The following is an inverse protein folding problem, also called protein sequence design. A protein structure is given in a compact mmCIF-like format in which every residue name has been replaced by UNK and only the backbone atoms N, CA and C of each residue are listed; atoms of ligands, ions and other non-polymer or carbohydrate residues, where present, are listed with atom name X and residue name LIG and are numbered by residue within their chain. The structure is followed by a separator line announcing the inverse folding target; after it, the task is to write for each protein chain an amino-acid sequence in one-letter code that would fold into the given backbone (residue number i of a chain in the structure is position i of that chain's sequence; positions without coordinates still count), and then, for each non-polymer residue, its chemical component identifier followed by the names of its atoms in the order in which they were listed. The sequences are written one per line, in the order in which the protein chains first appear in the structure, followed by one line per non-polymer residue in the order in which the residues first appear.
data_IF_576936073981
#
_entry.id   IF_576936073981
#
_cell.length_a   1.000
_cell.length_b   1.000
_cell.length_c   1.000
_cell.angle_alpha   90.00
_cell.angle_beta   90.00
_cell.angle_gamma   90.00
#
_symmetry.space_group_name_H-M   'P 1'
#
loop_
_entity.id
_entity.type
_entity.pdbx_description
1 polymer ?
#
# COMPACT_ATOMS: atom_id res chain seq x y z
N UNK A 1 24.09 14.49 9.04
CA UNK A 1 23.75 14.69 7.61
C UNK A 1 22.84 14.19 7.51
N UNK A 2 21.90 14.82 6.50
CA UNK A 2 20.65 15.28 6.57
C UNK A 2 19.30 14.52 6.91
N UNK A 3 18.93 15.57 7.69
CA UNK A 3 17.37 15.22 8.61
C UNK A 3 16.29 15.29 7.48
N UNK A 4 15.60 15.05 6.58
CA UNK A 4 14.39 15.49 5.35
C UNK A 4 14.17 14.53 3.89
N UNK A 5 14.99 13.51 3.72
CA UNK A 5 14.52 12.84 2.57
C UNK A 5 13.63 12.46 3.00
N UNK A 6 12.27 12.61 2.02
CA UNK A 6 10.71 12.40 2.29
C UNK A 6 10.77 11.26 1.97
N UNK A 7 10.67 9.96 2.60
CA UNK A 7 10.25 8.27 2.35
C UNK A 7 9.03 8.63 1.36
N UNK A 8 8.41 9.69 0.45
CA UNK A 8 7.08 9.78 -0.32
C UNK A 8 7.10 8.84 -1.89
N UNK A 9 6.41 7.56 -1.80
CA UNK A 9 6.29 6.96 -3.15
C UNK A 9 5.16 7.32 -3.86
N UNK A 10 5.42 8.23 -4.72
CA UNK A 10 4.23 8.40 -5.42
C UNK A 10 3.28 6.99 -5.86
N UNK A 11 1.96 7.39 -5.13
CA UNK A 11 0.81 7.04 -5.89
C UNK A 11 0.65 5.74 -7.18
N UNK A 12 0.94 7.29 -7.96
CA UNK A 12 0.32 6.77 -9.55
C UNK A 12 1.57 5.82 -10.05
N UNK A 13 2.64 5.74 -9.23
CA UNK A 13 3.78 4.83 -9.98
C UNK A 13 3.63 3.03 -9.44
N UNK A 14 2.55 3.32 -8.51
CA UNK A 14 2.23 1.63 -7.90
C UNK A 14 1.46 0.90 -8.84
N UNK A 15 1.07 1.14 -10.44
CA UNK A 15 0.63 0.50 -11.24
C UNK A 15 1.33 -0.30 -12.08
N UNK A 16 2.84 0.59 -12.22
CA UNK A 16 3.77 -0.07 -12.93
C UNK A 16 4.83 -0.82 -12.04
N UNK A 17 4.91 -0.76 -10.72
CA UNK A 17 5.57 -1.56 -9.79
C UNK A 17 4.59 -2.79 -9.54
N UNK A 18 3.51 -3.01 -9.87
CA UNK A 18 2.87 -4.72 -9.26
C UNK A 18 2.14 -4.75 -11.15
N UNK A 19 3.12 -4.65 -11.89
CA UNK A 19 2.98 -5.58 -13.00
C UNK A 19 1.92 -4.98 -14.24
N UNK A 20 1.46 -3.39 -13.90
CA UNK A 20 0.64 -2.69 -14.56
C UNK A 20 -1.01 -3.47 -14.17
N UNK A 21 -0.51 -3.06 -12.85
CA UNK A 21 -2.19 -3.49 -12.08
C UNK A 21 -3.03 -2.14 -12.49
N UNK A 22 -4.17 -2.69 -12.64
CA UNK A 22 -5.46 -1.39 -12.73
C UNK A 22 -5.42 -0.93 -11.72
N UNK A 23 -5.34 1.04 -11.59
CA UNK A 23 -5.58 1.60 -10.60
C UNK A 23 -6.83 1.21 -9.88
N UNK A 24 -7.96 0.80 -9.98
CA UNK A 24 -9.16 0.52 -9.26
C UNK A 24 -7.93 -0.47 -7.95
N UNK A 25 -7.52 -1.30 -8.48
CA UNK A 25 -6.83 -2.72 -7.57
C UNK A 25 -5.60 -1.71 -6.64
N UNK A 26 -5.44 -0.82 -7.16
CA UNK A 26 -4.44 -0.38 -6.46
C UNK A 26 -4.43 0.54 -5.40
N UNK A 27 -5.81 1.07 -5.79
CA UNK A 27 -6.72 2.03 -4.49
C UNK A 27 -7.87 0.79 -3.57
N UNK A 28 -8.24 -0.16 -4.11
CA UNK A 28 -8.21 -0.91 -3.27
C UNK A 28 -7.68 -1.73 -2.34
N UNK A 29 -6.81 -1.93 -2.64
CA UNK A 29 -5.35 -2.65 -2.21
C UNK A 29 -4.86 -1.64 -0.31
N UNK A 30 -5.00 -0.09 -1.03
CA UNK A 30 -4.80 1.21 -0.16
C UNK A 30 -5.79 0.87 0.73
N UNK A 31 -6.85 0.94 0.62
CA UNK A 31 -8.39 0.78 1.31
C UNK A 31 -8.10 -0.55 2.04
N UNK A 32 -7.92 -1.65 1.77
CA UNK A 32 -8.06 -3.08 2.73
C UNK A 32 -6.62 -3.05 3.39
N UNK A 33 -5.44 -2.30 3.11
CA UNK A 33 -4.41 -1.95 4.47
C UNK A 33 -4.51 -0.46 5.14
N UNK A 34 -5.97 0.04 4.81
CA UNK A 34 -6.60 1.43 6.04
C UNK A 34 -5.51 2.69 5.75
N UNK A 35 -4.27 2.07 4.37
CA UNK A 35 -3.18 3.42 4.15
C UNK A 35 -4.27 4.15 3.61
N UNK A 36 -4.06 5.63 3.79
CA UNK A 36 -4.35 7.18 3.22
C UNK A 36 -3.79 7.92 2.49
N UNK A 37 -3.50 7.53 0.90
CA UNK A 37 -2.50 8.71 0.50
C UNK A 37 -2.55 10.20 0.86
N UNK A 38 -1.50 10.56 0.90
CA UNK A 38 -1.33 12.19 1.26
C UNK A 38 -1.48 13.23 0.13
N UNK A 39 -2.10 13.63 -0.18
CA UNK A 39 -1.67 14.52 -1.39
C UNK A 39 -0.79 15.88 -1.28
N UNK A 40 0.10 15.86 -2.19
CA UNK A 40 1.56 17.15 -2.26
C UNK A 40 0.92 17.63 -4.10
N UNK A 41 0.41 18.59 -3.86
CA UNK A 41 0.05 19.33 -5.04
C UNK A 41 -0.85 18.37 -5.77
N UNK A 42 -0.45 17.72 -6.93
CA UNK A 42 -1.34 17.44 -7.80
C UNK A 42 -1.02 15.82 -7.92
N UNK A 43 -0.40 15.41 -6.93
CA UNK A 43 0.35 13.58 -6.80
C UNK A 43 -0.59 13.83 -5.11
N UNK A 44 -0.16 12.10 -5.32
CA UNK A 44 -0.73 11.15 -4.08
C UNK A 44 0.20 10.72 -3.57
N UNK A 45 1.00 10.58 -2.41
CA UNK A 45 2.49 9.80 -1.94
C UNK A 45 1.82 8.65 -0.49
N UNK A 46 2.50 7.85 -0.46
CA UNK A 46 2.50 7.08 0.48
C UNK A 46 4.50 7.16 1.23
N UNK A 47 3.98 6.53 2.29
CA UNK A 47 5.19 6.96 2.94
C UNK A 47 6.23 5.18 2.70
N UNK A 48 7.47 5.11 2.68
CA UNK A 48 8.36 3.77 2.77
C UNK A 48 7.63 2.84 3.16
N UNK A 49 7.22 2.92 4.73
CA UNK A 49 6.68 1.59 5.65
C UNK A 49 5.19 1.76 4.92
N UNK A 50 4.27 2.43 4.44
CA UNK A 50 3.09 1.91 3.52
C UNK A 50 3.16 1.13 2.24
N UNK A 51 4.52 1.54 1.72
CA UNK A 51 5.19 1.01 0.21
C UNK A 51 5.24 -0.43 0.75
N UNK A 52 6.12 -0.63 1.65
CA UNK A 52 6.29 -2.20 2.25
C UNK A 52 5.46 -3.20 2.77
N UNK A 53 4.12 -2.92 3.09
CA UNK A 53 3.14 -3.10 3.34
C UNK A 53 2.19 -3.77 1.96
N UNK A 54 2.17 -2.75 1.30
CA UNK A 54 1.20 -2.72 -0.59
C UNK A 54 2.01 -3.78 -0.97
N UNK A 55 4.18 -3.76 -0.95
CA UNK A 55 4.55 -4.46 -1.32
C UNK A 55 4.13 -6.36 -0.80
N UNK A 56 4.29 -6.66 0.09
CA UNK A 56 3.76 -7.82 0.92
C UNK A 56 2.49 -8.25 1.07
N UNK A 57 1.20 -7.18 0.97
CA UNK A 57 0.42 -7.21 0.41
C UNK A 57 0.44 -8.06 -1.22
N UNK A 58 0.43 -7.19 -1.79
CA UNK A 58 0.92 -7.81 -3.48
C UNK A 58 1.32 -9.02 -3.77
N UNK A 59 2.60 -9.32 -2.69
CA UNK A 59 3.09 -11.05 -2.92
C UNK A 59 2.12 -11.59 -2.79
N UNK A 60 1.10 -11.81 -1.41
CA UNK A 60 0.69 -12.42 -0.51
C UNK A 60 -0.23 -12.88 -1.40
N UNK A 61 -1.01 -11.86 -2.14
CA UNK A 61 -1.95 -12.14 -3.71
C UNK A 61 -1.32 -13.01 -4.49
N UNK A 62 -0.44 -12.71 -5.19
CA UNK A 62 0.56 -13.55 -6.00
C UNK A 62 0.68 -14.87 -5.51
N UNK A 63 0.79 -15.11 -4.39
CA UNK A 63 0.79 -16.79 -4.20
C UNK A 63 -0.46 -17.23 -3.42
N UNK A 64 -1.75 -16.66 -3.93
CA UNK A 64 -2.96 -17.30 -3.83
C UNK A 64 -3.69 -16.57 -2.59
N UNK A 65 -3.08 -15.67 -1.77
CA UNK A 65 -3.40 -15.64 -0.25
C UNK A 65 -4.55 -14.53 -0.75
N UNK A 66 -5.26 -13.79 0.16
CA UNK A 66 -6.23 -12.52 -0.02
C UNK A 66 -5.98 -11.58 1.09
N UNK A 67 -6.35 -10.40 1.12
CA UNK A 67 -5.72 -9.15 1.24
C UNK A 67 -6.11 -9.80 3.21
N UNK A 68 -7.75 -10.11 3.35
CA UNK A 68 -8.24 -10.40 4.74
C UNK A 68 -7.30 -10.90 5.83
N UNK A 69 -6.70 -12.80 4.59
CA UNK A 69 -5.83 -13.47 5.49
C UNK A 69 -4.76 -12.85 5.55
N UNK A 70 -4.22 -11.46 4.54
CA UNK A 70 -2.83 -10.78 4.64
C UNK A 70 -3.26 -10.12 6.40
N UNK A 71 -4.17 -9.53 6.63
CA UNK A 71 -4.55 -8.59 7.43
C UNK A 71 -4.22 -9.22 8.56
N UNK A 72 -5.32 -10.69 9.04
CA UNK A 72 -4.85 -11.70 9.92
C UNK A 72 -3.77 -12.12 10.60
N UNK A 73 -3.33 -12.51 9.19
CA UNK A 73 -1.59 -12.93 9.71
C UNK A 73 -1.09 -11.75 10.29
N UNK A 74 -0.93 -10.19 9.67
CA UNK A 74 -0.15 -9.05 10.32
C UNK A 74 -0.57 -8.57 11.70
N UNK A 75 -1.91 -9.08 12.17
CA UNK A 75 -2.18 -8.40 13.30
C UNK A 75 -2.43 -7.53 12.74
N UNK A 76 -3.26 -7.14 11.90
CA UNK A 76 -3.98 -5.98 11.33
C UNK A 76 -5.50 -5.83 11.26
N UNK A 77 -6.44 -6.62 11.98
CA UNK A 77 -7.30 -6.64 12.09
C UNK A 77 -7.67 -5.77 12.69
N UNK A 78 -8.81 -4.11 12.35
CA UNK A 78 -9.28 -3.61 13.23
C UNK A 78 -10.78 -3.71 13.88
N UNK A 79 -10.75 -5.06 14.16
CA UNK A 79 -12.41 -5.28 14.12
C UNK A 79 -12.24 -5.99 16.01
N UNK A 80 -11.42 -5.47 16.48
CA UNK A 80 -12.29 -5.62 17.83
C UNK A 80 -12.73 -4.32 18.41
N UNK A 81 -14.14 -4.20 18.32
CA UNK A 81 -15.74 -3.84 18.75
C UNK A 81 -16.66 -4.51 18.83
#
# INVERSE_FOLDING_TARGET
MSSGEIDRFPVNQLQARYGGLVRSAVYKRLEELNIKPQRVGRNSFITGAELQLMDELHEFIQRGGSAAAFKEMRGLNQDQA
#
